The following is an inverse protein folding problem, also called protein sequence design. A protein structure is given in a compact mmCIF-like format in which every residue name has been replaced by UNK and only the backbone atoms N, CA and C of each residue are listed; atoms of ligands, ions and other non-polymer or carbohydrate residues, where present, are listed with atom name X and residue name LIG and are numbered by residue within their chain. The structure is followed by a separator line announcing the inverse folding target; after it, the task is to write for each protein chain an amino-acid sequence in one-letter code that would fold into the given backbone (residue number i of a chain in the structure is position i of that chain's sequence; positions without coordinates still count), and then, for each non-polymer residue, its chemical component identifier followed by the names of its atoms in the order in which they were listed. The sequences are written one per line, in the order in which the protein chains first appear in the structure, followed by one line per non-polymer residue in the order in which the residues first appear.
data_IF_988527096138
#
_entry.id   IF_988527096138
#
_cell.length_a   1.000
_cell.length_b   1.000
_cell.length_c   1.000
_cell.angle_alpha   90.00
_cell.angle_beta   90.00
_cell.angle_gamma   90.00
#
_symmetry.space_group_name_H-M   'P 1'
#
loop_
_entity.id
_entity.type
_entity.pdbx_description
1 polymer ?
#
# COMPACT_ATOMS: atom_id res chain seq x y z
N UNK A 1 -2.24 38.17 -14.06
CA UNK A 1 -1.22 37.90 -15.12
C UNK A 1 -0.24 37.46 -13.95
N UNK A 2 -0.49 36.02 -13.40
CA UNK A 2 0.64 35.12 -13.42
C UNK A 2 -0.10 33.76 -13.45
N UNK A 3 0.31 32.72 -14.51
CA UNK A 3 0.32 31.46 -14.16
C UNK A 3 0.26 30.40 -13.48
N UNK A 4 -0.56 29.53 -14.19
CA UNK A 4 -1.51 28.68 -14.07
C UNK A 4 -0.42 27.34 -14.26
N UNK A 5 0.61 26.44 -12.93
CA UNK A 5 1.38 25.44 -13.18
C UNK A 5 0.62 24.57 -13.72
N UNK A 6 0.32 24.33 -14.93
CA UNK A 6 -0.01 22.97 -15.65
C UNK A 6 1.15 21.95 -15.25
N UNK A 7 1.42 21.35 -14.05
CA UNK A 7 2.66 20.47 -14.50
C UNK A 7 1.76 19.12 -15.05
N UNK A 8 1.46 19.11 -16.14
CA UNK A 8 1.59 17.51 -16.79
C UNK A 8 3.09 17.49 -17.20
N UNK A 9 4.02 16.42 -16.63
CA UNK A 9 4.73 15.84 -17.24
C UNK A 9 4.84 14.55 -16.55
N UNK A 10 4.80 13.38 -16.23
CA UNK A 10 4.86 12.16 -16.27
C UNK A 10 4.72 11.17 -17.15
N UNK A 11 4.76 11.48 -18.59
CA UNK A 11 4.91 10.80 -19.64
C UNK A 11 6.09 9.81 -19.42
N UNK A 12 6.23 8.95 -18.82
CA UNK A 12 7.65 8.21 -18.57
C UNK A 12 7.36 7.45 -20.33
N UNK A 13 7.80 8.00 -21.22
CA UNK A 13 8.65 7.42 -22.68
C UNK A 13 9.93 6.30 -22.18
N UNK A 14 9.91 5.34 -21.16
CA UNK A 14 11.21 4.61 -21.46
C UNK A 14 10.91 3.88 -22.82
N UNK A 15 11.83 4.40 -23.84
CA UNK A 15 12.19 3.92 -25.31
C UNK A 15 13.07 2.94 -24.75
N UNK A 16 13.05 1.73 -24.47
CA UNK A 16 14.25 0.73 -24.12
C UNK A 16 13.70 -0.19 -23.01
N UNK A 17 12.74 -1.20 -23.73
CA UNK A 17 12.41 -3.35 -23.45
C UNK A 17 11.52 -3.39 -24.49
N UNK A 18 11.83 -3.83 -25.61
CA UNK A 18 10.57 -4.48 -26.54
C UNK A 18 10.14 -5.72 -26.03
N UNK A 19 9.98 -5.93 -24.76
CA UNK A 19 9.01 -7.06 -24.63
C UNK A 19 8.42 -7.19 -23.14
N UNK A 20 7.13 -6.81 -23.60
CA UNK A 20 5.70 -7.38 -22.36
C UNK A 20 5.48 -6.47 -21.19
N UNK A 21 5.12 -5.03 -21.13
CA UNK A 21 4.17 -4.90 -20.24
C UNK A 21 2.58 -6.04 -20.09
N UNK A 22 2.44 -6.28 -19.12
CA UNK A 22 1.77 -7.42 -19.69
C UNK A 22 0.20 -7.17 -20.03
N UNK A 23 -0.15 -7.68 -20.93
CA UNK A 23 -1.47 -7.17 -20.90
C UNK A 23 -2.83 -7.00 -19.96
N UNK A 24 -2.29 -7.96 -18.90
CA UNK A 24 -3.05 -7.62 -17.57
C UNK A 24 -1.94 -7.51 -16.51
N UNK A 25 -2.73 -6.63 -15.29
CA UNK A 25 -1.73 -6.26 -14.19
C UNK A 25 -1.62 -7.20 -13.01
N UNK A 26 -0.32 -7.44 -12.58
CA UNK A 26 0.26 -8.44 -11.95
C UNK A 26 -1.01 -8.92 -11.30
N UNK A 27 -0.54 -10.81 -10.74
CA UNK A 27 -1.52 -11.09 -9.72
C UNK A 27 -1.20 -10.36 -8.58
N UNK A 28 -2.62 -10.42 -7.75
CA UNK A 28 -2.49 -10.27 -6.55
C UNK A 28 -2.34 -11.26 -5.58
N UNK A 29 -1.59 -11.39 -4.68
CA UNK A 29 -2.00 -12.48 -3.52
C UNK A 29 -2.56 -11.73 -2.24
N UNK A 30 -3.99 -11.93 -2.06
CA UNK A 30 -4.04 -10.86 -0.46
C UNK A 30 -3.46 -11.89 0.50
N UNK A 31 -3.35 -13.36 0.61
CA UNK A 31 -2.95 -13.93 1.93
C UNK A 31 -1.61 -13.68 1.85
N UNK A 32 -0.40 -13.69 1.16
CA UNK A 32 0.72 -13.05 0.72
C UNK A 32 0.98 -11.61 1.54
N UNK A 33 0.03 -10.91 0.91
CA UNK A 33 0.00 -9.32 1.18
C UNK A 33 -0.20 -9.24 2.68
N UNK A 34 -1.58 -9.97 3.19
CA UNK A 34 -1.54 -9.99 4.76
C UNK A 34 -1.02 -10.64 6.04
N UNK A 35 0.05 -11.42 5.62
CA UNK A 35 1.07 -11.75 5.97
C UNK A 35 1.99 -10.85 6.19
N UNK A 36 2.17 -10.42 5.26
CA UNK A 36 3.52 -9.50 5.33
C UNK A 36 2.95 -7.84 5.63
N UNK A 37 1.87 -7.21 5.67
CA UNK A 37 1.03 -5.99 6.31
C UNK A 37 1.43 -6.33 8.04
N UNK A 38 0.99 -7.37 8.03
CA UNK A 38 1.04 -7.86 10.00
C UNK A 38 1.99 -8.46 10.50
N UNK A 39 3.28 -8.51 9.55
CA UNK A 39 4.68 -8.68 9.82
C UNK A 39 5.23 -7.10 10.38
N UNK A 40 4.81 -6.19 9.12
CA UNK A 40 5.53 -4.92 9.05
C UNK A 40 4.74 -3.99 10.30
N UNK A 41 3.35 -4.36 10.61
CA UNK A 41 2.21 -3.66 11.52
C UNK A 41 3.34 -4.50 13.12
N UNK A 42 3.34 -5.58 13.18
CA UNK A 42 4.34 -6.23 14.51
C UNK A 42 5.30 -5.51 14.72
N UNK A 43 6.72 -5.45 13.81
CA UNK A 43 7.86 -4.60 13.80
C UNK A 43 7.21 -3.16 14.19
N UNK A 44 6.54 -1.86 13.53
CA UNK A 44 6.15 -1.13 13.84
C UNK A 44 5.47 -1.20 15.83
N UNK A 45 4.57 -1.67 16.22
CA UNK A 45 4.40 -1.76 17.16
C UNK A 45 5.29 -2.01 18.49
N UNK A 46 6.06 -2.72 18.08
CA UNK A 46 7.55 -3.32 19.06
C UNK A 46 8.24 -1.93 19.24
N UNK A 47 8.37 -1.17 17.84
CA UNK A 47 9.22 0.13 18.11
C UNK A 47 8.46 1.02 19.25
N UNK A 48 7.02 1.27 18.55
CA UNK A 48 6.12 2.03 19.79
C UNK A 48 6.55 1.72 21.08
N UNK A 49 6.06 0.16 21.63
CA UNK A 49 6.45 -0.36 22.87
C UNK A 49 7.76 0.02 23.41
N UNK A 50 8.82 -0.07 22.71
CA UNK A 50 10.23 0.50 23.13
C UNK A 50 10.37 1.52 23.50
N UNK A 51 9.88 2.52 23.00
CA UNK A 51 9.89 3.92 22.57
C UNK A 51 9.89 4.18 24.20
N UNK A 52 10.67 4.50 25.18
CA UNK A 52 10.53 5.67 26.39
C UNK A 52 10.27 6.95 26.61
N UNK A 53 9.87 7.58 25.30
CA UNK A 53 9.56 8.76 24.80
C UNK A 53 8.16 9.23 24.98
N UNK A 54 7.65 7.85 24.77
CA UNK A 54 6.12 8.11 24.59
C UNK A 54 5.32 7.62 26.08
N UNK A 55 4.27 8.49 26.43
CA UNK A 55 3.55 8.08 27.70
C UNK A 55 2.78 6.69 26.89
N UNK A 56 2.07 6.03 28.08
CA UNK A 56 1.40 4.75 27.52
C UNK A 56 0.09 4.73 27.09
N UNK A 57 -0.33 6.33 26.90
CA UNK A 57 -1.37 6.62 26.18
C UNK A 57 -1.23 7.06 24.86
N UNK A 58 -0.17 7.70 24.86
CA UNK A 58 0.46 7.79 22.97
C UNK A 58 0.95 6.77 22.81
N UNK A 59 1.13 6.26 23.18
CA UNK A 59 1.76 4.43 22.87
C UNK A 59 0.44 3.78 22.31
N UNK A 60 -0.98 3.95 23.37
CA UNK A 60 -1.84 3.38 23.09
C UNK A 60 -2.71 3.62 21.46
N UNK A 61 -2.50 5.18 21.66
CA UNK A 61 -3.26 5.85 20.66
C UNK A 61 -2.26 5.59 18.93
N UNK A 62 -1.07 5.18 19.25
CA UNK A 62 -0.33 4.78 18.10
C UNK A 62 -0.50 3.40 17.50
N UNK A 63 -0.39 2.56 18.78
CA UNK A 63 -0.74 0.99 18.56
C UNK A 63 -2.15 0.68 17.77
N UNK A 64 -3.08 1.60 17.99
CA UNK A 64 -4.52 1.48 17.77
C UNK A 64 -4.70 2.04 15.78
N UNK A 65 -3.62 2.85 15.75
CA UNK A 65 -3.40 3.68 14.53
C UNK A 65 -2.81 2.56 13.78
N UNK A 66 -1.67 1.89 13.71
CA UNK A 66 -1.28 0.82 13.19
C UNK A 66 -2.16 -0.06 12.44
N UNK A 67 -2.93 -0.49 13.52
CA UNK A 67 -3.85 -1.70 13.33
C UNK A 67 -4.91 -1.29 12.29
N UNK A 68 -5.42 -0.06 12.50
CA UNK A 68 -6.43 0.70 11.98
C UNK A 68 -6.00 0.75 10.29
N UNK A 69 -4.17 1.47 10.53
CA UNK A 69 -3.81 1.48 8.94
C UNK A 69 -3.95 0.37 8.04
N UNK A 70 -3.24 -0.78 8.66
CA UNK A 70 -3.18 -2.10 8.12
C UNK A 70 -4.71 -2.57 7.67
N UNK A 71 -5.75 -2.36 8.18
CA UNK A 71 -7.19 -3.22 7.96
C UNK A 71 -7.62 -2.13 6.68
N UNK A 72 -7.18 -0.91 7.11
CA UNK A 72 -7.45 -0.03 5.64
C UNK A 72 -7.36 -0.31 4.40
N UNK A 73 -5.38 -0.81 4.45
CA UNK A 73 -4.78 -0.86 3.49
C UNK A 73 -5.38 -2.53 3.24
N UNK A 74 -5.38 -3.78 3.84
CA UNK A 74 -5.57 -4.68 3.16
C UNK A 74 -7.08 -4.81 2.47
N UNK A 75 -8.21 -4.00 3.20
CA UNK A 75 -9.33 -3.88 2.60
C UNK A 75 -9.18 -2.86 1.30
N UNK A 76 -8.53 -2.13 0.98
CA UNK A 76 -8.56 -1.85 -0.17
C UNK A 76 -7.37 -2.54 -1.32
N UNK A 77 -6.55 -3.26 -0.74
CA UNK A 77 -6.21 -4.20 -1.39
C UNK A 77 -6.74 -5.30 -2.11
N UNK A 78 -8.33 -5.71 -1.15
CA UNK A 78 -8.63 -6.87 -1.90
C UNK A 78 -9.90 -6.08 -2.82
N UNK A 79 -10.50 -4.85 -1.79
CA UNK A 79 -11.04 -4.27 -3.03
C UNK A 79 -10.25 -4.20 -4.49
N UNK A 80 -9.15 -4.17 -4.96
CA UNK A 80 -8.50 -3.59 -5.87
C UNK A 80 -7.90 -5.04 -6.61
N UNK A 81 -7.85 -6.03 -5.82
CA UNK A 81 -7.71 -7.71 -6.55
C UNK A 81 -9.05 -7.90 -6.94
N UNK A 82 -10.34 -7.10 -6.17
CA UNK A 82 -11.57 -8.18 -6.48
C UNK A 82 -11.95 -7.09 -8.34
N UNK A 83 -11.12 -5.85 -7.89
CA UNK A 83 -11.77 -4.91 -9.67
C UNK A 83 -10.73 -5.00 -10.94
N UNK A 84 -9.37 -5.81 -10.30
CA UNK A 84 -8.63 -6.42 -11.55
C UNK A 84 -9.29 -8.10 -11.80
N UNK A 85 -9.72 -8.74 -10.56
CA UNK A 85 -10.03 -10.36 -11.42
C UNK A 85 -11.53 -10.49 -11.89
N UNK A 86 -12.32 -8.80 -11.93
CA UNK A 86 -13.65 -8.82 -12.77
C UNK A 86 -13.23 -8.36 -14.24
N UNK A 87 -12.00 -7.13 -14.09
CA UNK A 87 -11.86 -7.12 -15.17
C UNK A 87 -10.90 -7.65 -16.38
N UNK A 88 -9.91 -8.94 -15.70
CA UNK A 88 -9.34 -9.35 -16.65
C UNK A 88 -9.39 -11.13 -15.98
N UNK A 89 -9.97 -11.23 -15.51
CA UNK A 89 -10.18 -12.80 -15.00
C UNK A 89 -9.27 -13.24 -13.47
N UNK A 90 -10.05 -14.25 -12.94
CA UNK A 90 -9.05 -14.93 -11.52
C UNK A 90 -7.68 -15.71 -12.61
N UNK A 91 -6.55 -15.12 -12.13
CA UNK A 91 -5.54 -16.17 -12.33
C UNK A 91 -5.07 -16.79 -11.52
#
# INVERSE_FOLDING_TARGET
MLRLIGLILIGFVISGCGSGIPDKPLPMDLEAETTLARKNAEIEINMIRADKSLSDADKTRQIAAVHAGVEGYLKTFAESKKARDEQYGVD
#
